data_IF_657533267768
#
_entry.id   IF_657533267768
#
_cell.length_a   1.000
_cell.length_b   1.000
_cell.length_c   1.000
_cell.angle_alpha   90.00
_cell.angle_beta   90.00
_cell.angle_gamma   90.00
#
_symmetry.space_group_name_H-M   'P 1'
#
loop_
_entity.id
_entity.type
_entity.pdbx_description
1 polymer ?
#
# COMPACT_ATOMS: atom_id res chain seq x y z
N UNK A 1 5.88 -2.71 -59.21
CA UNK A 1 5.23 -3.61 -57.83
C UNK A 1 5.97 -3.28 -56.58
N UNK A 2 5.41 -2.87 -55.71
CA UNK A 2 6.26 -2.82 -54.58
C UNK A 2 5.77 -1.33 -54.21
N UNK A 3 4.37 -1.46 -52.91
CA UNK A 3 3.63 -0.80 -52.25
C UNK A 3 4.56 -0.43 -50.92
N UNK A 4 4.89 0.39 -50.78
CA UNK A 4 4.94 0.74 -49.35
C UNK A 4 3.94 1.01 -48.64
N UNK A 5 3.94 -0.07 -47.97
CA UNK A 5 2.83 -0.27 -46.73
C UNK A 5 3.18 0.71 -45.41
N UNK A 6 2.50 1.62 -45.28
CA UNK A 6 2.61 2.50 -44.40
C UNK A 6 1.87 1.82 -43.29
N UNK A 7 2.65 1.10 -42.36
CA UNK A 7 2.13 1.04 -41.32
C UNK A 7 1.55 2.13 -39.88
N UNK A 8 0.49 2.42 -40.02
CA UNK A 8 -0.09 3.49 -39.12
C UNK A 8 0.25 2.98 -37.65
N UNK A 9 1.58 3.38 -37.49
CA UNK A 9 1.58 3.50 -35.53
C UNK A 9 0.76 4.20 -35.21
N UNK A 10 0.10 3.38 -34.62
CA UNK A 10 -1.29 3.95 -33.21
C UNK A 10 -0.14 5.07 -32.07
N UNK A 11 0.16 6.14 -32.70
CA UNK A 11 -0.01 6.89 -31.98
C UNK A 11 -0.79 7.38 -31.35
N UNK A 12 -0.61 7.06 -29.83
CA UNK A 12 -1.86 7.63 -28.90
C UNK A 12 -0.99 8.75 -28.59
N UNK A 13 -0.66 9.71 -28.77
CA UNK A 13 -0.57 10.86 -28.10
C UNK A 13 -0.51 10.80 -27.10
N UNK A 14 0.56 11.59 -26.18
CA UNK A 14 0.88 11.91 -24.26
C UNK A 14 0.10 12.62 -24.19
N UNK A 15 -1.53 12.96 -24.67
CA UNK A 15 -2.39 13.95 -24.77
C UNK A 15 -3.81 13.67 -24.41
N UNK A 16 -4.26 12.18 -24.41
CA UNK A 16 -5.48 12.05 -23.71
C UNK A 16 -5.27 11.56 -21.98
N UNK A 17 -4.32 11.81 -21.14
CA UNK A 17 -4.35 11.42 -19.57
C UNK A 17 -5.38 11.68 -19.05
N UNK A 18 -6.81 12.06 -19.02
CA UNK A 18 -7.30 12.49 -18.46
C UNK A 18 -9.07 12.49 -18.36
N UNK A 19 -9.13 11.13 -19.26
CA UNK A 19 -10.50 10.49 -18.98
C UNK A 19 -10.62 9.23 -19.80
N UNK A 20 -10.87 8.24 -18.69
CA UNK A 20 -10.74 6.85 -18.78
C UNK A 20 -12.03 6.38 -19.38
N UNK A 21 -12.26 5.62 -20.15
CA UNK A 21 -13.54 5.28 -20.71
C UNK A 21 -14.39 4.17 -20.13
N UNK A 22 -15.55 4.44 -19.92
CA UNK A 22 -16.54 3.36 -19.85
C UNK A 22 -16.53 1.68 -20.29
N UNK A 23 -16.00 1.41 -21.46
CA UNK A 23 -15.48 0.69 -22.29
C UNK A 23 -14.01 -0.17 -21.95
N UNK A 24 -13.26 0.36 -20.11
CA UNK A 24 -12.64 -0.57 -19.48
C UNK A 24 -12.89 -1.65 -18.60
N UNK A 25 -14.54 -1.10 -18.45
CA UNK A 25 -15.04 -2.25 -17.94
C UNK A 25 -16.39 -2.70 -18.16
N UNK A 26 -16.92 -1.77 -18.80
CA UNK A 26 -18.78 -1.88 -19.25
C UNK A 26 -18.51 -3.57 -20.57
N UNK A 27 -19.71 -4.71 -19.94
CA UNK A 27 -19.54 -5.45 -20.19
C UNK A 27 -18.53 -6.41 -20.75
N UNK A 28 -17.59 -6.04 -19.80
CA UNK A 28 -15.94 -7.23 -19.65
C UNK A 28 -16.33 -8.29 -18.52
N UNK A 29 -15.29 -9.06 -18.68
CA UNK A 29 -15.35 -10.02 -17.26
C UNK A 29 -14.78 -8.80 -16.01
N UNK A 30 -14.58 -9.82 -14.99
CA UNK A 30 -13.76 -9.29 -13.45
C UNK A 30 -12.99 -9.22 -13.95
N UNK A 31 -11.99 -10.21 -14.90
CA UNK A 31 -10.68 -10.30 -14.89
C UNK A 31 -10.18 -9.30 -15.52
N UNK A 32 -11.12 -8.94 -17.13
CA UNK A 32 -10.26 -7.76 -18.10
C UNK A 32 -10.53 -6.26 -17.64
N UNK A 33 -11.91 -6.52 -17.15
CA UNK A 33 -11.86 -5.21 -16.43
C UNK A 33 -10.73 -5.00 -15.35
N UNK A 34 -10.68 -5.64 -14.33
CA UNK A 34 -9.64 -5.79 -13.29
C UNK A 34 -8.25 -4.93 -14.11
N UNK A 35 -7.72 -5.87 -14.67
CA UNK A 35 -6.34 -5.69 -15.61
C UNK A 35 -6.62 -3.99 -16.39
N UNK A 36 -7.67 -4.12 -17.21
CA UNK A 36 -7.38 -2.92 -17.45
C UNK A 36 -7.38 -1.44 -17.17
N UNK A 37 -8.44 -1.72 -15.68
CA UNK A 37 -8.02 -0.53 -15.08
C UNK A 37 -6.51 -0.44 -14.05
N UNK A 38 -6.02 -1.37 -13.97
CA UNK A 38 -4.22 -1.48 -13.06
C UNK A 38 -3.91 -0.95 -14.31
N UNK A 39 -3.78 -1.34 -15.49
CA UNK A 39 -2.82 -0.58 -16.45
C UNK A 39 -2.81 0.77 -16.79
N UNK A 40 -4.34 1.19 -16.82
CA UNK A 40 -4.40 2.69 -16.77
C UNK A 40 -3.82 3.59 -15.15
N UNK A 41 -4.04 2.37 -14.32
CA UNK A 41 -3.55 3.14 -12.62
C UNK A 41 -2.07 3.22 -12.99
N UNK A 42 -1.43 2.04 -13.20
CA UNK A 42 -0.11 2.30 -13.41
C UNK A 42 0.83 3.27 -14.31
N UNK A 43 -0.35 3.67 -15.71
CA UNK A 43 0.06 5.10 -16.37
C UNK A 43 -0.15 6.09 -15.49
N UNK A 44 -1.28 6.41 -14.53
CA UNK A 44 -1.42 7.35 -13.76
C UNK A 44 -0.61 7.48 -12.96
N UNK A 45 -0.02 6.71 -12.17
CA UNK A 45 1.18 6.85 -11.11
C UNK A 45 1.82 7.37 -11.08
N UNK A 46 2.74 7.15 -12.46
CA UNK A 46 3.84 7.42 -12.85
C UNK A 46 4.83 7.16 -12.00
N UNK A 47 5.82 7.92 -11.54
CA UNK A 47 6.58 7.82 -11.12
C UNK A 47 6.39 7.76 -9.25
N UNK A 48 5.34 7.90 -9.12
CA UNK A 48 4.70 8.03 -7.69
C UNK A 48 4.71 6.40 -6.68
N UNK A 49 5.27 6.84 -6.00
CA UNK A 49 5.49 5.74 -5.08
C UNK A 49 4.33 5.54 -4.50
N UNK A 50 3.79 6.31 -3.91
CA UNK A 50 2.59 5.76 -3.09
C UNK A 50 1.41 5.20 -4.37
N UNK A 51 1.00 6.04 -5.31
CA UNK A 51 0.18 5.72 -5.93
C UNK A 51 0.17 4.24 -6.66
N UNK A 52 1.88 3.96 -7.03
CA UNK A 52 2.17 2.00 -6.97
C UNK A 52 1.99 1.46 -6.16
N UNK A 53 2.29 1.68 -4.94
CA UNK A 53 1.69 0.64 -3.46
C UNK A 53 0.50 0.59 -3.70
N UNK A 54 -0.37 1.53 -4.17
CA UNK A 54 -1.95 1.41 -4.11
C UNK A 54 -2.21 1.18 -5.03
N UNK A 55 -1.94 0.31 -6.48
CA UNK A 55 -1.69 -0.36 -7.31
C UNK A 55 -1.38 -2.26 -6.43
N UNK A 56 0.28 -1.87 -6.19
CA UNK A 56 0.50 -3.06 -5.86
C UNK A 56 -0.10 -3.84 -4.75
N UNK A 57 -1.41 -3.18 -3.73
CA UNK A 57 -2.40 -3.62 -2.62
C UNK A 57 -3.36 -4.41 -3.24
N UNK A 58 -3.68 -3.32 -4.40
CA UNK A 58 -5.27 -4.20 -4.86
C UNK A 58 -4.80 -5.40 -5.52
N UNK A 59 -3.51 -5.62 -6.22
CA UNK A 59 -2.88 -7.15 -7.24
C UNK A 59 -2.54 -7.73 -5.95
N UNK A 60 -2.15 -7.25 -5.20
CA UNK A 60 -1.63 -8.47 -3.61
C UNK A 60 -2.52 -8.93 -3.24
N UNK A 61 -3.73 -8.31 -2.61
CA UNK A 61 -4.93 -8.47 -2.26
C UNK A 61 -6.08 -9.41 -2.94
N UNK A 62 -6.27 -8.35 -4.45
CA UNK A 62 -7.35 -9.64 -5.13
C UNK A 62 -6.78 -10.49 -5.87
N UNK A 63 -5.35 -11.46 -5.47
CA UNK A 63 -5.07 -12.70 -5.98
C UNK A 63 -3.88 -12.73 -6.92
N UNK A 64 -3.63 -11.75 -6.92
CA UNK A 64 -2.47 -11.89 -8.22
C UNK A 64 -1.46 -11.08 -7.23
N UNK A 65 -1.19 -11.89 -6.36
CA UNK A 65 0.39 -11.73 -5.13
C UNK A 65 1.52 -11.75 -6.05
N UNK A 66 1.70 -12.48 -6.90
CA UNK A 66 3.10 -11.81 -7.42
C UNK A 66 3.18 -10.74 -7.81
N UNK A 67 2.55 -10.05 -8.65
CA UNK A 67 2.06 -9.05 -9.60
C UNK A 67 2.15 -7.61 -8.24
N UNK A 68 1.71 -7.93 -7.38
CA UNK A 68 1.64 -6.60 -6.32
C UNK A 68 3.49 -6.73 -5.59
N UNK A 69 3.63 -7.92 -5.31
CA UNK A 69 5.10 -8.19 -4.49
C UNK A 69 5.79 -7.70 -5.29
N UNK A 70 6.07 -7.76 -6.82
CA UNK A 70 6.94 -7.09 -8.02
C UNK A 70 6.98 -5.58 -7.82
N UNK A 71 5.89 -5.05 -7.64
CA UNK A 71 5.57 -3.69 -7.84
C UNK A 71 6.30 -3.28 -5.95
N UNK A 72 6.07 -3.95 -4.56
CA UNK A 72 6.40 -3.67 -3.06
C UNK A 72 8.36 -4.02 -3.57
N UNK A 73 8.30 -4.82 -4.08
CA UNK A 73 9.87 -4.85 -4.42
C UNK A 73 10.99 -4.25 -5.29
N UNK A 74 10.20 -4.13 -6.19
CA UNK A 74 10.95 -2.52 -7.20
C UNK A 74 10.90 -1.38 -5.87
N UNK A 75 10.13 -0.98 -5.56
CA UNK A 75 9.90 0.21 -4.75
C UNK A 75 10.98 -0.05 -3.50
N UNK A 76 11.09 -0.90 -2.60
CA UNK A 76 11.80 -1.23 -1.57
C UNK A 76 13.33 -1.36 -2.21
N UNK A 77 13.68 -2.29 -3.29
CA UNK A 77 15.29 -2.17 -3.79
C UNK A 77 15.96 -1.17 -3.98
N UNK A 78 14.58 0.36 -4.74
CA UNK A 78 15.17 1.95 -4.96
C UNK A 78 15.35 2.51 -3.43
N UNK A 79 15.55 4.00 -4.47
CA UNK A 79 15.27 5.06 -2.63
C UNK A 79 14.01 5.42 -2.51
N UNK A 80 13.41 5.19 -1.62
CA UNK A 80 11.91 5.12 -0.87
C UNK A 80 12.12 6.02 0.32
N UNK A 81 10.66 6.44 0.26
CA UNK A 81 10.44 6.71 1.70
C UNK A 81 10.28 5.88 3.29
N UNK A 82 10.33 6.12 4.45
CA UNK A 82 10.09 5.40 5.31
C UNK A 82 8.66 5.20 5.72
N UNK A 83 7.92 6.09 4.85
CA UNK A 83 6.18 6.13 4.76
C UNK A 83 5.74 5.01 3.57
N UNK A 84 6.61 4.45 3.15
CA UNK A 84 6.45 3.64 2.08
C UNK A 84 6.84 2.20 2.51
N UNK A 85 7.44 1.92 3.25
CA UNK A 85 8.05 0.75 4.41
C UNK A 85 6.32 0.70 4.79
N UNK A 86 6.24 1.57 5.68
CA UNK A 86 4.75 1.43 6.83
C UNK A 86 3.56 1.02 5.59
N UNK A 87 3.55 1.29 4.61
CA UNK A 87 1.94 1.32 3.49
C UNK A 87 2.21 -0.25 2.94
N UNK A 88 3.37 -0.31 3.05
CA UNK A 88 3.47 -1.56 2.35
C UNK A 88 3.66 -3.25 3.44
N UNK A 89 3.89 -2.65 4.63
CA UNK A 89 3.41 -3.36 5.92
C UNK A 89 2.16 -3.32 6.66
N UNK A 90 1.37 -2.18 5.98
CA UNK A 90 -0.13 -2.46 6.17
C UNK A 90 -0.67 -3.49 5.53
N UNK A 91 -0.21 -3.40 3.98
CA UNK A 91 -0.75 -4.33 3.34
C UNK A 91 -0.60 -5.47 3.62
N UNK A 92 0.61 -6.32 4.14
CA UNK A 92 0.73 -7.51 4.60
C UNK A 92 0.25 -7.62 5.47
N UNK A 93 -0.14 -7.04 6.48
CA UNK A 93 -0.90 -7.29 7.96
C UNK A 93 -2.48 -7.50 7.18
N UNK A 94 -2.89 -6.81 6.38
CA UNK A 94 -4.19 -6.86 5.89
C UNK A 94 -4.49 -8.04 5.31
N UNK A 95 -3.38 -8.72 4.45
CA UNK A 95 -3.21 -10.29 3.60
C UNK A 95 -2.66 -11.29 4.65
N UNK A 96 -2.73 -11.18 6.37
CA UNK A 96 -2.62 -11.86 7.20
C UNK A 96 -1.21 -12.07 7.68
N UNK A 97 -0.11 -11.43 6.84
CA UNK A 97 0.88 -12.09 6.34
C UNK A 97 2.13 -11.27 7.83
N UNK A 98 1.99 -11.38 9.30
CA UNK A 98 2.51 -10.87 10.26
C UNK A 98 3.68 -11.29 10.02
N UNK A 99 4.30 -12.31 9.70
CA UNK A 99 6.11 -12.05 9.34
C UNK A 99 6.63 -11.38 8.52
N UNK A 100 5.56 -11.01 7.59
CA UNK A 100 6.37 -9.91 6.17
C UNK A 100 6.39 -8.49 6.59
N UNK A 101 4.84 -8.47 7.49
CA UNK A 101 4.37 -6.44 7.81
C UNK A 101 5.69 -6.66 8.81
N UNK A 102 5.66 -7.39 10.19
CA UNK A 102 6.66 -6.69 11.37
C UNK A 102 8.22 -6.22 10.98
N UNK A 103 8.66 -6.74 10.30
CA UNK A 103 10.06 -6.77 10.04
C UNK A 103 10.66 -4.79 9.35
N UNK A 104 9.06 -5.10 8.66
CA UNK A 104 9.12 -3.35 7.73
C UNK A 104 8.57 -2.17 8.82
N UNK A 105 7.55 -2.33 9.69
CA UNK A 105 7.48 -1.85 11.25
C UNK A 105 8.49 -1.38 12.12
N UNK A 106 9.34 -2.59 11.83
CA UNK A 106 10.56 -2.45 12.91
C UNK A 106 11.27 -1.69 12.49
N UNK A 107 11.33 -1.42 11.21
CA UNK A 107 12.26 -0.58 10.28
C UNK A 107 11.81 1.01 10.53
N UNK A 108 11.02 0.83 10.25
CA UNK A 108 9.75 2.10 10.59
C UNK A 108 10.18 2.96 12.17
N UNK A 109 9.96 2.10 13.14
CA UNK A 109 9.79 2.79 14.63
C UNK A 109 10.86 2.70 14.91
N UNK A 110 12.39 2.39 14.04
CA UNK A 110 13.76 2.67 14.48
C UNK A 110 14.34 3.81 13.75
N UNK A 111 13.64 4.27 12.90
CA UNK A 111 14.06 5.80 11.79
C UNK A 111 12.88 6.75 12.35
N UNK A 112 11.77 6.44 13.14
CA UNK A 112 10.86 7.35 12.90
C UNK A 112 10.21 7.32 14.23
N UNK A 113 11.36 7.74 15.32
CA UNK A 113 11.18 7.40 17.03
C UNK A 113 9.86 8.56 17.69
N UNK A 114 9.67 9.42 16.74
CA UNK A 114 8.68 10.76 17.07
C UNK A 114 7.07 10.79 16.75
N UNK A 115 6.97 9.59 16.10
CA UNK A 115 5.26 9.70 14.86
C UNK A 115 4.75 8.99 16.02
N UNK A 116 4.18 9.71 16.97
CA UNK A 116 3.25 9.16 18.02
C UNK A 116 1.83 8.30 17.05
N UNK A 117 1.43 8.63 16.73
CA UNK A 117 0.61 8.16 15.86
C UNK A 117 0.61 6.79 15.10
N UNK A 118 1.68 6.86 14.31
CA UNK A 118 2.40 5.55 14.14
C UNK A 118 2.64 4.62 14.97
N UNK A 119 3.69 4.96 16.15
CA UNK A 119 3.94 4.42 16.77
C UNK A 119 2.86 3.94 17.41
N UNK A 120 1.65 4.30 18.15
CA UNK A 120 0.49 3.52 18.60
C UNK A 120 -0.67 2.68 17.19
N UNK A 121 -0.42 3.26 16.22
CA UNK A 121 -1.15 2.25 15.28
C UNK A 121 -0.27 1.05 14.86
N UNK A 122 1.27 1.18 14.86
CA UNK A 122 2.14 -0.37 14.73
C UNK A 122 1.92 -1.04 16.63
N UNK A 123 1.87 0.01 17.74
CA UNK A 123 1.82 -1.24 18.78
C UNK A 123 -0.04 -2.21 18.86
N UNK A 124 -0.93 -1.50 18.21
CA UNK A 124 -2.14 -2.37 18.15
C UNK A 124 -2.24 -3.32 16.68
N UNK A 125 -1.53 -2.89 15.46
CA UNK A 125 -0.96 -4.37 15.31
C UNK A 125 -0.30 -4.85 15.94
N UNK A 126 0.91 -5.33 16.61
CA UNK A 126 1.51 -5.94 17.77
C UNK A 126 0.42 -6.58 18.47
N UNK A 127 -0.53 -5.97 19.35
CA UNK A 127 -1.28 -6.52 20.05
C UNK A 127 -2.18 -7.38 19.11
N UNK A 128 -3.16 -7.27 18.34
CA UNK A 128 -3.56 -8.16 16.95
C UNK A 128 -3.19 -9.10 16.63
N UNK A 129 -1.88 -9.09 16.51
CA UNK A 129 -0.88 -10.43 16.57
C UNK A 129 -0.72 -11.34 17.43
N UNK A 130 -0.66 -10.62 18.90
CA UNK A 130 -0.77 -11.92 20.04
C UNK A 130 0.35 -10.83 20.69
N UNK A 131 1.42 -10.24 20.38
CA UNK A 131 2.03 -9.53 21.05
C UNK A 131 2.07 -8.32 21.76
N UNK A 132 1.26 -8.97 22.84
CA UNK A 132 0.47 -8.06 24.01
C UNK A 132 1.68 -7.51 24.70
N UNK A 133 3.03 -7.79 24.96
CA UNK A 133 4.07 -6.91 25.32
C UNK A 133 4.67 -5.90 24.60
N UNK A 134 5.10 -6.50 23.33
CA UNK A 134 5.67 -5.53 22.15
C UNK A 134 4.33 -4.22 22.07
N UNK A 135 3.46 -4.63 22.17
CA UNK A 135 2.72 -3.44 22.05
C UNK A 135 2.60 -2.88 23.18
N UNK A 136 2.26 -2.73 24.18
CA UNK A 136 1.97 -2.12 25.53
C UNK A 136 3.33 -1.41 25.53
N UNK A 137 4.67 -1.62 25.24
CA UNK A 137 6.08 -0.90 25.13
C UNK A 137 5.78 0.32 24.26
N UNK A 138 5.50 0.15 22.71
CA UNK A 138 4.83 0.77 21.76
C UNK A 138 3.90 1.81 22.29
N UNK A 139 2.67 1.67 22.91
CA UNK A 139 2.17 2.04 23.65
C UNK A 139 2.41 3.35 24.69
N UNK A 140 3.39 2.72 25.52
CA UNK A 140 3.77 3.72 26.48
C UNK A 140 4.94 4.93 25.61
N UNK A 141 5.56 4.56 24.27
CA UNK A 141 6.36 4.88 23.59
C UNK A 141 6.05 6.17 22.97
N UNK A 142 4.54 6.00 22.35
CA UNK A 142 3.81 6.81 21.87
C UNK A 142 3.27 7.96 22.89
N UNK A 143 2.81 7.49 23.87
CA UNK A 143 1.72 8.78 24.94
C UNK A 143 3.58 9.06 25.59
N UNK A 144 4.69 8.68 25.52
CA UNK A 144 5.47 9.48 26.09
C UNK A 144 6.06 10.54 24.81
N UNK A 145 5.19 10.34 23.49
CA UNK A 145 5.65 11.81 22.93
C UNK A 145 5.00 12.72 22.80
N UNK A 146 3.50 12.24 23.14
CA UNK A 146 1.94 12.83 23.01
C UNK A 146 1.00 11.98 23.35
N UNK A 147 0.09 12.59 24.48
CA UNK A 147 -1.11 11.77 24.41
C UNK A 147 -2.28 12.91 23.29
N UNK A 148 -2.40 11.44 21.90
CA UNK A 148 -3.02 12.05 20.88
C UNK A 148 -3.94 11.50 20.85
N UNK A 149 -5.57 11.97 20.35
CA UNK A 149 -7.08 11.66 20.48
C UNK A 149 -6.71 10.02 19.02
N UNK A 150 -5.98 10.34 17.99
CA UNK A 150 -5.51 9.27 16.98
C UNK A 150 -5.08 8.10 17.83
N UNK A 151 -3.97 8.12 18.51
CA UNK A 151 -3.30 7.50 18.91
C UNK A 151 -3.75 6.66 20.29
N UNK A 152 -4.71 7.18 20.52
CA UNK A 152 -5.58 6.61 21.94
C UNK A 152 -6.69 5.92 21.05
N UNK A 153 -7.30 6.40 20.27
CA UNK A 153 -8.55 5.59 19.55
C UNK A 153 -7.84 4.34 18.92
N UNK A 154 -6.52 4.10 18.56
CA UNK A 154 -5.78 3.05 17.82
C UNK A 154 -5.35 2.30 19.17
N UNK A 155 -5.08 2.51 20.27
CA UNK A 155 -4.93 1.96 21.25
C UNK A 155 -5.84 0.85 21.57
N UNK A 156 -7.21 2.15 22.07
CA UNK A 156 -8.43 1.09 22.71
C UNK A 156 -8.92 0.03 21.48
N UNK A 157 -8.76 0.61 20.06
CA UNK A 157 -9.63 -0.17 19.52
C UNK A 157 -8.92 -1.48 18.89
N UNK A 158 -7.15 -1.74 19.61
CA UNK A 158 -6.87 -2.84 19.22
C UNK A 158 -6.70 -3.77 20.46
N UNK A 159 -7.18 -3.43 21.84
CA UNK A 159 -7.83 -4.04 22.79
C UNK A 159 -9.47 -4.75 22.90
N UNK A 160 -10.17 -4.02 21.92
CA UNK A 160 -11.60 -3.99 21.14
C UNK A 160 -11.13 -5.25 20.26
N UNK A 161 -9.93 -5.74 19.60
CA UNK A 161 -9.75 -6.42 18.54
C UNK A 161 -9.76 -5.80 17.30
N UNK A 162 -10.44 -4.61 16.98
CA UNK A 162 -10.03 -3.28 16.03
C UNK A 162 -8.76 -2.89 15.40
N UNK A 163 -8.94 -3.71 14.35
CA UNK A 163 -8.30 -2.90 13.16
C UNK A 163 -7.93 -0.98 13.26
N UNK A 164 -6.61 -0.70 13.73
CA UNK A 164 -7.12 0.87 13.61
C UNK A 164 -7.05 1.34 12.29
N UNK A 165 -8.08 2.70 12.44
CA UNK A 165 -7.81 3.25 10.97
C UNK A 165 -6.43 3.87 10.41
N UNK A 166 -6.62 3.47 9.27
CA UNK A 166 -4.84 4.02 8.53
C UNK A 166 -5.35 5.36 7.14
N UNK A 167 -4.53 6.02 7.93
CA UNK A 167 -4.52 6.78 7.15
C UNK A 167 -3.19 7.34 5.45
#
# INVERSE_FOLDING_TARGET
MGAVMFVAGIGIGMAAQKRLDAALFQGKSKAEAAQALIDAALVQADDGSWERIAVGRIQYLGGHKAQGQAIFDAILAGKHADSDELRIARVYREAGEWSRAKPLFDGYLAKNPKHEKEIAEIGAWYLLAGDRAGAEALFAKSFAVTAEFWATVAVAGAYLGVAPLTE
#
